data_IF_741227339616
#
_entry.id   IF_741227339616
#
_cell.length_a   1.000
_cell.length_b   1.000
_cell.length_c   1.000
_cell.angle_alpha   90.00
_cell.angle_beta   90.00
_cell.angle_gamma   90.00
#
_symmetry.space_group_name_H-M   'P 1'
#
loop_
_entity.id
_entity.type
_entity.pdbx_description
1 polymer ?
#
# COMPACT_ATOMS: atom_id res chain seq x y z
N UNK A 1 13.79 -25.40 -4.92
CA UNK A 1 15.75 -24.68 -4.79
C UNK A 1 16.91 -26.05 -5.38
N UNK A 2 16.88 -27.27 -4.67
CA UNK A 2 18.19 -28.14 -4.81
C UNK A 2 17.90 -28.42 -6.46
N UNK A 3 16.66 -28.69 -7.07
CA UNK A 3 16.89 -29.26 -8.28
C UNK A 3 17.47 -27.90 -9.56
N UNK A 4 17.24 -26.66 -9.43
CA UNK A 4 17.80 -25.79 -9.86
C UNK A 4 19.21 -25.70 -9.83
N UNK A 5 19.91 -26.50 -8.56
CA UNK A 5 21.38 -25.96 -7.98
C UNK A 5 21.96 -27.52 -8.37
N UNK A 6 21.12 -28.32 -8.30
CA UNK A 6 22.03 -29.57 -9.12
C UNK A 6 22.23 -29.68 -10.52
N UNK A 7 21.00 -29.02 -11.45
CA UNK A 7 21.64 -28.66 -12.89
C UNK A 7 22.68 -27.65 -13.23
N UNK A 8 22.71 -26.49 -12.27
CA UNK A 8 23.52 -25.47 -12.04
C UNK A 8 25.14 -26.26 -11.73
N UNK A 9 24.90 -27.00 -11.35
CA UNK A 9 26.38 -27.77 -10.49
C UNK A 9 26.34 -28.85 -12.38
N UNK A 10 25.75 -29.65 -12.39
CA UNK A 10 25.84 -30.35 -14.14
C UNK A 10 26.53 -29.76 -15.28
N UNK A 11 25.41 -27.91 -15.40
CA UNK A 11 26.28 -27.50 -16.53
C UNK A 11 27.92 -27.36 -16.03
N UNK A 12 27.91 -26.97 -14.79
CA UNK A 12 29.66 -26.34 -14.61
C UNK A 12 29.80 -27.48 -14.28
N UNK A 13 29.96 -29.10 -14.32
CA UNK A 13 31.09 -29.89 -14.47
C UNK A 13 30.80 -30.23 -16.35
N UNK A 14 29.95 -30.31 -16.74
CA UNK A 14 30.23 -30.08 -18.25
C UNK A 14 31.31 -29.26 -18.94
N UNK A 15 30.86 -28.19 -18.43
CA UNK A 15 32.39 -26.90 -18.90
C UNK A 15 33.99 -27.03 -18.09
N UNK A 16 33.49 -28.17 -17.16
CA UNK A 16 35.36 -28.62 -16.84
C UNK A 16 35.81 -30.00 -17.74
N UNK A 17 35.18 -29.97 -18.91
CA UNK A 17 35.83 -31.25 -19.16
C UNK A 17 35.28 -32.55 -18.96
N UNK A 18 34.34 -32.74 -18.12
CA UNK A 18 34.06 -33.70 -17.23
C UNK A 18 33.28 -34.89 -18.14
N UNK A 19 33.34 -35.80 -18.44
CA UNK A 19 31.92 -36.57 -19.20
C UNK A 19 30.97 -37.22 -18.21
N UNK A 20 29.80 -36.05 -18.22
CA UNK A 20 28.74 -36.36 -17.42
C UNK A 20 28.00 -37.42 -18.40
N UNK A 21 27.35 -38.69 -17.64
CA UNK A 21 26.45 -39.22 -18.82
C UNK A 21 24.86 -38.92 -18.98
N UNK A 22 24.68 -38.88 -20.71
CA UNK A 22 23.84 -37.82 -21.14
C UNK A 22 22.60 -38.08 -20.61
N UNK A 23 22.33 -39.79 -19.42
CA UNK A 23 21.59 -39.86 -18.78
C UNK A 23 21.41 -39.16 -17.56
N UNK A 24 21.89 -38.95 -16.96
CA UNK A 24 22.25 -38.10 -15.53
C UNK A 24 21.65 -36.85 -15.89
N UNK A 25 22.03 -36.11 -17.35
CA UNK A 25 21.41 -34.66 -17.47
C UNK A 25 19.89 -34.81 -17.78
N UNK A 26 19.47 -35.62 -18.68
CA UNK A 26 18.06 -35.65 -18.83
C UNK A 26 17.40 -36.00 -17.51
N UNK A 27 17.94 -36.89 -16.92
CA UNK A 27 17.31 -36.96 -15.53
C UNK A 27 16.75 -35.66 -14.88
N UNK A 28 17.82 -34.74 -14.53
CA UNK A 28 17.68 -33.49 -14.09
C UNK A 28 16.86 -32.87 -14.51
N UNK A 29 16.83 -32.82 -15.92
CA UNK A 29 15.81 -32.19 -16.90
C UNK A 29 13.81 -31.71 -16.36
N UNK A 30 14.34 -33.43 -16.63
CA UNK A 30 12.93 -33.84 -16.31
C UNK A 30 12.01 -33.62 -14.50
N UNK A 31 13.48 -33.65 -13.26
CA UNK A 31 12.95 -33.27 -12.39
C UNK A 31 12.32 -32.08 -12.07
N UNK A 32 13.52 -30.67 -13.38
CA UNK A 32 13.09 -29.04 -13.09
C UNK A 32 11.78 -28.86 -13.66
N UNK A 33 11.43 -29.95 -14.41
CA UNK A 33 10.18 -29.98 -15.10
C UNK A 33 9.04 -29.92 -14.63
N UNK A 34 9.20 -31.20 -13.69
CA UNK A 34 7.93 -31.70 -12.75
C UNK A 34 8.20 -30.44 -11.41
N UNK A 35 9.36 -29.73 -10.93
CA UNK A 35 9.26 -28.59 -10.17
C UNK A 35 8.54 -27.68 -10.48
N UNK A 36 8.45 -27.51 -11.80
CA UNK A 36 8.24 -26.04 -12.39
C UNK A 36 6.58 -26.56 -12.51
N UNK A 37 6.00 -27.43 -12.99
CA UNK A 37 4.36 -28.06 -13.44
C UNK A 37 3.69 -28.26 -11.70
N UNK A 38 4.57 -28.28 -10.50
CA UNK A 38 3.99 -28.69 -9.26
C UNK A 38 3.91 -26.98 -8.58
N UNK A 39 4.58 -26.21 -9.04
CA UNK A 39 4.91 -24.88 -8.66
C UNK A 39 3.83 -24.08 -9.56
N UNK A 40 3.46 -24.39 -10.69
CA UNK A 40 2.13 -23.64 -11.82
C UNK A 40 0.96 -23.99 -11.56
N UNK A 41 1.26 -25.33 -10.67
CA UNK A 41 -0.23 -26.02 -10.43
C UNK A 41 -0.89 -25.74 -9.16
N UNK A 42 0.71 -25.05 -8.22
CA UNK A 42 -0.02 -24.50 -6.98
C UNK A 42 -0.21 -22.83 -6.91
N UNK A 43 0.23 -22.33 -7.97
CA UNK A 43 0.02 -20.86 -8.43
C UNK A 43 -1.42 -20.71 -8.90
N UNK A 44 -1.74 -22.09 -9.81
CA UNK A 44 -3.24 -21.96 -9.84
C UNK A 44 -4.29 -22.44 -9.21
N UNK A 45 -3.82 -23.31 -8.23
CA UNK A 45 -4.96 -23.55 -7.05
C UNK A 45 -4.92 -22.33 -5.92
N UNK A 46 -3.55 -21.79 -5.92
CA UNK A 46 -3.87 -20.24 -5.20
C UNK A 46 -4.58 -18.94 -5.65
N UNK A 47 -4.41 -18.58 -7.01
CA UNK A 47 -5.50 -17.96 -7.95
C UNK A 47 -6.97 -18.48 -8.05
N UNK A 48 -7.15 -19.64 -7.53
CA UNK A 48 -8.68 -19.86 -7.63
C UNK A 48 -8.91 -19.75 -6.08
N UNK A 49 -8.23 -19.88 -5.15
CA UNK A 49 -8.72 -19.44 -3.89
C UNK A 49 -8.83 -18.26 -3.48
N UNK A 50 -8.08 -17.49 -4.22
CA UNK A 50 -7.85 -15.94 -4.14
C UNK A 50 -9.37 -15.32 -4.74
N UNK A 51 -9.69 -16.17 -6.23
CA UNK A 51 -11.16 -15.48 -6.71
C UNK A 51 -12.41 -15.99 -6.07
N UNK A 52 -12.12 -17.58 -5.11
CA UNK A 52 -12.84 -17.53 -4.10
C UNK A 52 -13.59 -16.63 -3.14
N UNK A 53 -12.04 -16.64 -2.55
CA UNK A 53 -12.42 -15.66 -1.48
C UNK A 53 -13.16 -14.41 -1.39
N UNK A 54 -12.25 -13.65 -2.95
CA UNK A 54 -13.19 -12.43 -3.58
C UNK A 54 -14.49 -12.14 -3.67
N UNK A 55 -14.91 -13.27 -4.18
CA UNK A 55 -16.48 -14.02 -4.50
C UNK A 55 -17.23 -13.60 -2.92
N UNK A 56 -16.80 -14.67 -2.00
CA UNK A 56 -17.56 -14.57 -0.96
C UNK A 56 -17.24 -12.78 -0.30
N UNK A 57 -16.23 -12.66 0.00
CA UNK A 57 -16.15 -11.31 0.19
C UNK A 57 -17.09 -10.04 -0.43
N UNK A 58 -17.20 -10.34 -1.71
CA UNK A 58 -17.99 -9.89 -2.45
C UNK A 58 -19.68 -9.72 -2.11
N UNK A 59 -19.73 -11.17 -1.74
CA UNK A 59 -21.22 -11.08 -1.56
C UNK A 59 -21.75 -10.49 -0.38
N UNK A 60 -20.46 -10.92 0.61
CA UNK A 60 -20.53 -10.38 2.17
C UNK A 60 -20.78 -9.34 2.56
N UNK A 61 -19.94 -8.21 1.45
CA UNK A 61 -20.32 -6.54 1.41
C UNK A 61 -21.72 -6.23 1.17
N UNK A 62 -22.01 -6.80 0.14
CA UNK A 62 -23.55 -7.36 -0.62
C UNK A 62 -24.67 -6.47 0.24
N UNK A 63 -24.29 -7.80 0.96
CA UNK A 63 -25.13 -8.16 2.09
C UNK A 63 -25.37 -7.50 3.23
N UNK A 64 -24.25 -6.53 3.72
CA UNK A 64 -24.01 -5.59 4.72
C UNK A 64 -24.32 -4.46 4.78
N UNK A 65 -24.36 -4.18 3.47
CA UNK A 65 -25.28 -2.70 2.58
C UNK A 65 -23.54 -1.80 3.27
N UNK A 66 -22.51 -2.23 3.13
CA UNK A 66 -21.06 -1.70 3.50
C UNK A 66 -21.49 -0.46 2.09
N UNK A 67 -21.34 1.46 2.91
CA UNK A 67 -20.94 2.27 2.30
C UNK A 67 -19.27 2.82 2.57
N UNK A 68 -18.72 2.60 1.30
CA UNK A 68 -17.39 3.06 0.97
C UNK A 68 -17.40 4.45 1.25
N UNK A 69 -16.42 5.37 2.08
CA UNK A 69 -16.65 6.65 2.51
C UNK A 69 -15.03 7.31 2.81
N UNK A 70 -14.14 6.01 2.13
CA UNK A 70 -13.02 6.74 2.07
C UNK A 70 -12.49 7.58 1.37
N UNK A 71 -13.13 7.98 0.23
CA UNK A 71 -12.77 9.21 -0.40
C UNK A 71 -13.55 10.21 0.15
N UNK A 72 -14.29 10.31 0.71
CA UNK A 72 -15.04 11.70 1.22
C UNK A 72 -14.10 12.20 2.51
N UNK A 73 -14.09 11.16 3.05
CA UNK A 73 -13.17 11.12 4.63
C UNK A 73 -11.59 11.74 4.04
N UNK A 74 -10.74 11.40 2.98
CA UNK A 74 -9.91 11.84 2.50
C UNK A 74 -10.07 12.94 1.80
N UNK A 75 -10.71 13.11 1.25
CA UNK A 75 -11.38 14.82 0.59
C UNK A 75 -11.33 16.16 2.06
N UNK A 76 -11.99 15.34 2.87
CA UNK A 76 -12.55 16.33 4.17
C UNK A 76 -11.10 16.37 4.97
N UNK A 77 -9.78 15.58 5.04
CA UNK A 77 -8.79 15.24 5.12
C UNK A 77 -8.24 16.43 4.60
N UNK A 78 -7.52 15.98 3.24
CA UNK A 78 -7.16 17.40 2.81
C UNK A 78 -7.27 18.58 2.57
N UNK A 79 -9.11 18.76 2.51
CA UNK A 79 -9.69 20.13 3.24
C UNK A 79 -9.09 20.96 4.41
N UNK A 80 -8.86 19.90 5.73
CA UNK A 80 -8.60 20.24 7.11
C UNK A 80 -7.41 20.41 7.45
N UNK A 81 -6.15 20.15 6.37
CA UNK A 81 -4.68 20.45 6.30
C UNK A 81 -4.62 21.20 5.56
N UNK A 82 -5.46 21.94 4.73
CA UNK A 82 -4.77 23.51 4.37
C UNK A 82 -5.64 24.01 4.50
N UNK A 83 -7.03 23.90 5.63
CA UNK A 83 -7.14 25.27 6.58
C UNK A 83 -6.32 25.24 7.57
N UNK A 84 -5.89 24.32 8.26
CA UNK A 84 -4.66 24.60 9.28
C UNK A 84 -3.24 24.81 8.91
N UNK A 85 -2.75 24.66 7.89
CA UNK A 85 -2.09 25.54 7.07
C UNK A 85 -2.24 27.32 6.90
N UNK A 86 -3.51 27.12 6.05
CA UNK A 86 -3.62 28.55 6.60
C UNK A 86 -4.15 29.43 7.53
N UNK A 87 -4.74 28.73 8.92
CA UNK A 87 -4.54 29.63 10.50
C UNK A 87 -3.20 29.54 10.84
N UNK A 88 -2.37 28.98 10.76
CA UNK A 88 -0.84 29.14 11.18
C UNK A 88 -0.59 30.48 10.13
N UNK A 89 -1.10 30.47 8.87
CA UNK A 89 -0.16 31.76 8.22
C UNK A 89 -1.16 32.97 8.37
N UNK A 90 -2.07 32.79 9.08
CA UNK A 90 -2.96 33.75 9.36
C UNK A 90 -2.87 34.54 10.98
N UNK A 91 -2.09 33.76 11.56
CA UNK A 91 -1.60 34.03 13.03
C UNK A 91 -0.56 35.48 13.15
N UNK A 92 -0.42 35.69 12.09
CA UNK A 92 0.91 36.89 11.50
C UNK A 92 -0.09 38.09 11.36
N UNK A 93 -1.43 38.38 11.77
CA UNK A 93 -2.22 39.21 11.30
C UNK A 93 -3.52 39.26 12.61
N UNK A 94 -3.94 40.61 12.79
CA UNK A 94 -4.78 40.56 14.14
C UNK A 94 -6.01 40.05 13.83
N UNK A 95 -6.56 38.53 13.87
CA UNK A 95 -7.69 37.82 14.09
C UNK A 95 -8.52 38.19 15.23
N UNK A 96 -9.65 38.24 14.68
CA UNK A 96 -11.13 38.02 15.46
C UNK A 96 -10.94 36.55 16.09
N UNK A 97 -10.43 36.72 17.79
CA UNK A 97 -10.56 35.19 18.47
C UNK A 97 -12.13 35.40 18.93
N UNK A 98 -12.58 33.70 18.68
CA UNK A 98 -13.91 33.34 18.99
C UNK A 98 -13.88 33.97 20.31
N UNK A 99 -15.06 34.50 20.88
CA UNK A 99 -15.26 34.70 22.29
C UNK A 99 -16.20 33.14 22.72
N UNK A 100 -15.45 33.15 23.47
CA UNK A 100 -15.56 31.28 24.21
C UNK A 100 -15.28 31.48 25.90
N UNK A 101 -15.55 33.15 26.24
CA UNK A 101 -16.08 33.14 27.81
C UNK A 101 -17.06 32.34 28.02
N UNK A 102 -17.28 31.48 28.74
CA UNK A 102 -18.37 31.26 29.81
C UNK A 102 -18.91 29.79 29.40
N UNK A 103 -18.67 28.82 28.04
CA UNK A 103 -19.00 28.02 27.62
C UNK A 103 -19.03 26.98 28.54
N UNK A 104 -19.48 25.72 28.84
CA UNK A 104 -19.51 24.61 29.63
C UNK A 104 -18.91 23.53 28.68
N UNK A 105 -18.16 22.53 29.19
CA UNK A 105 -17.46 21.57 27.64
C UNK A 105 -18.97 21.08 26.76
N UNK A 106 -19.90 20.77 27.21
CA UNK A 106 -20.71 20.28 26.33
C UNK A 106 -21.18 21.48 25.32
N UNK A 107 -21.56 22.43 25.80
CA UNK A 107 -21.72 23.64 24.51
C UNK A 107 -20.41 23.62 23.50
N UNK A 108 -19.42 23.33 24.06
CA UNK A 108 -18.20 23.44 23.20
C UNK A 108 -18.03 22.65 22.35
N UNK A 109 -18.45 21.53 22.19
CA UNK A 109 -18.55 19.99 21.94
C UNK A 109 -19.63 20.54 21.11
N UNK A 110 -20.37 20.99 20.79
CA UNK A 110 -21.60 20.91 19.98
C UNK A 110 -21.21 22.17 19.14
N UNK A 111 -21.34 23.19 19.65
CA UNK A 111 -20.47 24.23 18.72
C UNK A 111 -19.30 23.83 17.20
N UNK A 112 -18.70 22.56 18.21
CA UNK A 112 -17.21 22.41 17.03
C UNK A 112 -17.96 21.37 16.40
N UNK A 113 -19.06 20.68 16.81
CA UNK A 113 -19.20 19.66 16.05
C UNK A 113 -20.10 20.34 14.93
N UNK A 114 -21.09 21.18 14.83
CA UNK A 114 -21.96 22.29 14.13
C UNK A 114 -20.95 22.83 12.93
N UNK A 115 -19.44 23.31 13.57
CA UNK A 115 -18.64 24.02 12.58
C UNK A 115 -17.78 23.03 11.48
N UNK A 116 -17.70 21.80 12.15
CA UNK A 116 -17.46 20.70 11.27
C UNK A 116 -18.02 19.88 10.54
N UNK A 117 -19.60 20.06 10.91
CA UNK A 117 -20.23 19.48 10.23
C UNK A 117 -20.95 20.77 8.72
N UNK A 118 -21.21 21.93 9.04
CA UNK A 118 -20.84 22.95 8.08
C UNK A 118 -19.83 23.20 7.24
N UNK A 119 -18.69 22.33 7.81
CA UNK A 119 -17.61 22.84 7.15
C UNK A 119 -16.50 23.97 7.06
N UNK A 120 -16.79 25.00 8.27
CA UNK A 120 -16.31 25.38 8.37
C UNK A 120 -14.92 26.07 9.17
N UNK A 121 -13.91 25.31 8.45
CA UNK A 121 -12.93 24.54 8.79
C UNK A 121 -12.15 25.53 9.68
N UNK A 122 -11.57 26.42 8.89
CA UNK A 122 -10.54 27.97 9.82
C UNK A 122 -11.50 28.10 10.96
N UNK A 123 -12.79 28.00 10.87
CA UNK A 123 -13.11 28.56 12.50
C UNK A 123 -13.21 27.60 13.57
N UNK A 124 -13.43 25.98 13.07
CA UNK A 124 -12.88 24.79 13.57
C UNK A 124 -11.75 24.78 14.54
N UNK A 125 -10.90 25.01 13.57
CA UNK A 125 -9.84 25.15 14.28
C UNK A 125 -9.17 26.18 15.30
N UNK A 126 -9.36 27.02 15.00
CA UNK A 126 -9.60 27.95 15.81
C UNK A 126 -10.37 28.19 16.99
N UNK A 127 -11.73 28.04 17.06
CA UNK A 127 -12.44 26.91 18.05
C UNK A 127 -11.36 25.95 19.08
N UNK A 128 -11.31 25.60 18.04
CA UNK A 128 -10.62 23.69 19.05
C UNK A 128 -9.31 24.31 19.46
N UNK A 129 -8.15 25.27 18.80
CA UNK A 129 -7.59 25.67 19.77
C UNK A 129 -7.81 26.56 21.30
N UNK A 130 -8.86 26.89 21.02
CA UNK A 130 -9.25 28.02 22.70
C UNK A 130 -10.09 26.89 23.32
N UNK A 131 -10.42 25.68 22.86
CA UNK A 131 -11.42 24.92 24.04
C UNK A 131 -10.23 24.27 24.71
N UNK A 132 -8.78 23.43 23.73
CA UNK A 132 -7.99 23.13 24.32
C UNK A 132 -7.52 23.71 25.45
N UNK A 133 -7.61 25.02 25.53
CA UNK A 133 -6.78 25.78 26.38
C UNK A 133 -7.88 25.79 28.00
N UNK A 134 -9.18 25.77 27.87
CA UNK A 134 -10.36 25.74 28.76
C UNK A 134 -10.25 24.23 29.35
N UNK A 135 -10.44 23.05 28.43
CA UNK A 135 -10.69 22.01 29.06
C UNK A 135 -9.58 21.18 28.42
N UNK A 136 -8.20 21.21 29.11
CA UNK A 136 -7.62 20.18 28.89
C UNK A 136 -7.58 19.03 29.53
N UNK A 137 -7.18 17.93 28.67
CA UNK A 137 -7.42 16.42 28.40
C UNK A 137 -8.66 16.01 27.97
N UNK A 138 -9.24 16.85 27.31
CA UNK A 138 -10.54 16.35 26.69
C UNK A 138 -10.57 15.35 25.27
N UNK A 139 -11.84 15.68 24.72
CA UNK A 139 -12.03 15.12 23.51
C UNK A 139 -11.20 16.72 22.44
N UNK A 140 -11.02 17.32 22.88
CA UNK A 140 -10.30 18.62 21.91
C UNK A 140 -8.23 18.19 22.05
N UNK A 141 -8.20 17.10 22.07
CA UNK A 141 -6.71 16.88 21.81
C UNK A 141 -5.70 17.56 22.68
N UNK A 142 -4.38 17.44 22.79
CA UNK A 142 -3.64 18.12 23.25
C UNK A 142 -2.08 18.57 22.90
N UNK A 143 -2.14 18.89 21.26
CA UNK A 143 -1.18 19.71 20.49
C UNK A 143 -1.56 20.18 18.95
N UNK A 144 -1.17 21.17 18.51
CA UNK A 144 -1.60 21.37 17.48
C UNK A 144 -1.41 20.38 16.22
N UNK A 145 -0.31 19.12 16.35
CA UNK A 145 -0.18 18.06 16.07
C UNK A 145 -1.10 16.85 16.07
N UNK A 146 -2.48 17.01 16.42
CA UNK A 146 -3.79 16.59 16.37
C UNK A 146 -4.31 17.14 15.88
N UNK A 147 -4.10 18.05 15.51
CA UNK A 147 -6.35 19.19 15.09
C UNK A 147 -6.57 17.94 14.20
N UNK A 148 -6.04 17.73 13.04
CA UNK A 148 -6.59 17.25 11.80
C UNK A 148 -7.13 15.77 12.24
N UNK A 149 -6.31 15.31 13.37
CA UNK A 149 -7.00 13.71 13.72
C UNK A 149 -8.57 13.94 15.20
N UNK A 150 -8.26 14.85 15.81
CA UNK A 150 -9.49 15.47 16.54
C UNK A 150 -10.26 16.35 15.59
N UNK A 151 -10.43 16.13 14.88
CA UNK A 151 -11.64 17.04 13.88
C UNK A 151 -11.94 15.77 12.65
N UNK A 152 -11.39 15.66 12.42
CA UNK A 152 -11.82 13.98 11.21
C UNK A 152 -12.28 12.90 12.42
N UNK A 153 -12.07 12.89 13.87
CA UNK A 153 -13.06 12.38 14.34
C UNK A 153 -14.09 12.54 15.13
N UNK A 154 -14.25 13.66 15.22
CA UNK A 154 -15.58 14.13 15.47
C UNK A 154 -16.74 14.56 13.99
N UNK A 155 -16.23 14.30 12.97
CA UNK A 155 -16.73 14.50 11.40
C UNK A 155 -17.43 12.91 11.35
N UNK A 156 -16.22 11.83 11.41
CA UNK A 156 -16.09 10.60 11.13
C UNK A 156 -17.28 10.16 12.32
N UNK A 157 -17.22 10.19 13.45
CA UNK A 157 -17.81 10.03 14.68
C UNK A 157 -19.45 10.28 14.63
N UNK A 158 -19.73 11.49 13.92
CA UNK A 158 -21.20 12.27 13.96
C UNK A 158 -21.66 11.63 12.19
N UNK A 159 -21.06 10.85 11.76
CA UNK A 159 -20.59 9.91 10.10
C UNK A 159 -22.05 8.69 10.62
N UNK A 160 -21.30 8.83 11.57
CA UNK A 160 -21.48 7.01 12.31
C UNK A 160 -22.52 6.84 13.23
N UNK A 161 -23.11 8.15 13.43
CA UNK A 161 -24.25 8.28 14.72
C UNK A 161 -25.33 7.38 14.87
N UNK A 162 -25.60 7.36 13.69
CA UNK A 162 -27.09 6.56 13.10
C UNK A 162 -27.46 5.65 12.43
N UNK A 163 -26.02 4.93 11.41
CA UNK A 163 -26.07 3.98 11.07
C UNK A 163 -24.96 3.29 11.06
N UNK A 164 -25.07 1.82 11.03
CA UNK A 164 -23.78 0.96 11.14
C UNK A 164 -23.41 0.55 9.11
N UNK A 165 -22.35 -0.37 9.05
CA UNK A 165 -21.69 -0.52 7.49
C UNK A 165 -21.15 0.79 7.02
N UNK A 166 -20.35 1.78 7.57
CA UNK A 166 -19.47 2.39 6.61
C UNK A 166 -18.29 1.66 6.67
N UNK A 167 -17.58 2.08 5.63
CA UNK A 167 -15.86 1.86 5.54
C UNK A 167 -14.98 3.20 5.23
N UNK A 168 -14.19 3.29 6.58
CA UNK A 168 -13.46 4.85 6.14
C UNK A 168 -12.70 4.32 6.26
N UNK A 169 -11.33 4.76 4.95
CA UNK A 169 -9.82 5.00 5.24
C UNK A 169 -9.33 5.68 4.63
N UNK A 170 -8.65 6.81 5.07
CA UNK A 170 -7.75 7.99 5.37
C UNK A 170 -6.79 7.09 4.17
N UNK A 171 -6.84 7.40 2.81
CA UNK A 171 -5.67 6.77 1.81
C UNK A 171 -4.97 7.49 2.34
N UNK A 172 -3.57 7.42 2.06
CA UNK A 172 -2.52 8.25 1.38
C UNK A 172 -2.26 6.97 -0.18
N UNK A 173 -2.32 7.63 -1.19
CA UNK A 173 -2.50 7.69 -2.81
C UNK A 173 -1.28 6.49 -3.02
N UNK A 174 -0.94 5.23 -2.00
CA UNK A 174 -0.33 4.33 -2.57
C UNK A 174 -1.54 3.74 -3.64
N UNK A 175 -1.09 3.74 -4.93
CA UNK A 175 -2.06 2.93 -5.69
C UNK A 175 -1.18 1.36 -5.64
N UNK A 176 -1.16 0.30 -4.91
CA UNK A 176 -0.48 -0.95 -4.96
C UNK A 176 -0.90 -1.60 -6.56
N UNK A 177 -1.73 -1.32 -7.22
CA UNK A 177 -1.61 -1.53 -8.57
C UNK A 177 -0.63 -1.37 -9.38
N UNK A 178 -0.42 0.63 -9.06
CA UNK A 178 1.46 0.75 -10.06
C UNK A 178 2.25 0.12 -9.28
N UNK A 179 2.17 0.30 -7.82
CA UNK A 179 3.54 -0.06 -7.61
C UNK A 179 3.35 -1.64 -7.99
N UNK A 180 2.91 -2.61 -8.16
CA UNK A 180 2.62 -4.42 -8.83
C UNK A 180 3.14 -3.84 -10.75
N UNK A 181 2.42 -3.18 -10.96
CA UNK A 181 3.16 -2.81 -12.50
C UNK A 181 4.52 -2.32 -12.60
N UNK A 182 4.96 -1.33 -11.70
CA UNK A 182 6.54 -1.26 -11.44
C UNK A 182 7.27 -2.41 -10.95
N UNK A 183 6.88 -3.17 -10.39
CA UNK A 183 7.74 -4.22 -10.10
C UNK A 183 7.58 -5.29 -11.03
N UNK A 184 6.35 -5.87 -12.14
CA UNK A 184 6.39 -6.38 -13.15
C UNK A 184 7.50 -6.05 -13.99
N UNK A 185 7.26 -4.47 -14.85
CA UNK A 185 8.30 -3.98 -15.58
C UNK A 185 9.59 -4.22 -15.06
N UNK A 186 10.02 -4.34 -13.81
CA UNK A 186 11.57 -4.55 -13.52
C UNK A 186 12.14 -6.24 -13.35
N UNK A 187 11.19 -6.82 -13.56
CA UNK A 187 10.84 -8.43 -13.42
C UNK A 187 10.98 -8.50 -14.93
N UNK A 188 10.12 -8.11 -15.48
CA UNK A 188 10.18 -8.08 -17.16
C UNK A 188 11.82 -7.64 -17.62
N UNK A 189 12.40 -6.31 -17.51
CA UNK A 189 13.52 -5.98 -17.79
C UNK A 189 15.11 -6.82 -17.16
N UNK A 190 14.86 -7.44 -16.03
CA UNK A 190 15.98 -8.23 -15.65
C UNK A 190 16.10 -9.35 -16.08
N UNK A 191 14.90 -10.02 -16.75
CA UNK A 191 14.56 -11.76 -17.61
C UNK A 191 14.72 -10.83 -18.65
N UNK A 192 14.70 -9.81 -19.64
CA UNK A 192 15.72 -9.45 -20.57
C UNK A 192 17.26 -9.66 -20.30
N UNK A 193 17.48 -8.33 -19.48
CA UNK A 193 19.03 -8.76 -19.27
C UNK A 193 19.71 -10.40 -19.08
N UNK A 194 18.99 -11.02 -17.99
CA UNK A 194 19.36 -12.30 -18.22
C UNK A 194 19.69 -13.54 -19.30
N UNK A 195 18.48 -12.78 -20.36
CA UNK A 195 18.76 -13.71 -21.65
C UNK A 195 19.96 -12.93 -22.41
N UNK A 196 19.93 -12.04 -22.19
CA UNK A 196 20.88 -11.38 -23.28
C UNK A 196 22.65 -11.60 -23.00
N UNK A 197 22.47 -11.56 -21.39
CA UNK A 197 23.55 -12.33 -20.81
C UNK A 197 24.15 -13.67 -21.12
N UNK A 198 22.89 -14.53 -21.36
CA UNK A 198 23.23 -16.15 -21.03
C UNK A 198 23.63 -16.30 -22.51
N UNK A 199 22.78 -15.50 -23.67
CA UNK A 199 23.40 -15.20 -25.07
C UNK A 199 24.65 -15.48 -25.32
N UNK A 200 25.02 -14.01 -24.78
CA UNK A 200 26.44 -13.95 -24.79
C UNK A 200 27.39 -14.45 -23.95
N UNK A 201 27.28 -15.33 -23.47
CA UNK A 201 28.40 -16.82 -22.32
C UNK A 201 28.21 -17.83 -23.60
N UNK A 202 26.69 -17.80 -24.43
CA UNK A 202 27.11 -19.25 -25.25
C UNK A 202 28.42 -18.84 -26.72
N UNK A 203 27.78 -17.22 -26.91
CA UNK A 203 28.79 -17.13 -27.97
C UNK A 203 30.21 -17.38 -27.36
N UNK A 204 30.76 -16.76 -26.31
CA UNK A 204 31.90 -17.07 -25.92
C UNK A 204 32.43 -18.25 -26.03
N UNK A 205 31.82 -18.81 -25.17
CA UNK A 205 31.65 -20.77 -25.19
C UNK A 205 32.29 -21.18 -26.40
N UNK A 206 31.30 -20.53 -27.40
CA UNK A 206 31.67 -21.43 -28.99
C UNK A 206 32.94 -20.94 -29.24
N UNK A 207 33.03 -19.29 -28.99
CA UNK A 207 34.85 -18.91 -30.10
C UNK A 207 35.78 -19.48 -29.11
N UNK A 208 35.65 -20.18 -27.87
CA UNK A 208 37.03 -20.45 -26.70
C UNK A 208 36.93 -22.03 -27.40
N UNK A 209 35.81 -22.65 -27.63
CA UNK A 209 35.98 -23.78 -28.06
C UNK A 209 36.39 -23.80 -29.68
N UNK A 210 36.42 -23.44 -30.29
CA UNK A 210 36.92 -23.16 -31.81
C UNK A 210 38.42 -23.13 -31.57
N UNK A 211 39.38 -22.04 -30.93
CA UNK A 211 40.07 -21.72 -30.48
C UNK A 211 40.77 -22.91 -29.97
N UNK A 212 40.76 -23.74 -29.49
CA UNK A 212 41.21 -25.11 -29.09
C UNK A 212 41.34 -26.30 -29.83
N UNK A 213 40.31 -26.20 -30.86
CA UNK A 213 40.36 -27.25 -32.18
C UNK A 213 41.45 -27.06 -33.06
N UNK A 214 41.92 -25.70 -33.47
CA UNK A 214 43.26 -25.12 -33.96
C UNK A 214 44.25 -25.66 -33.76
N UNK A 215 45.04 -26.31 -32.20
CA UNK A 215 46.39 -25.99 -32.14
C UNK A 215 46.72 -27.94 -31.80
#
# INVERSE_FOLDING_TARGET
MECMDSMKSAIKLEQLGEPMSEGTVEEHRIDLCRCLYKLHFQLLLLLESYVKLLSLLTVRVQQMHIVDLSQDITSVKNEVIRAVEDTESDRLSPSEQPDVSSLSQQEAETILLELVNTRKWGKAIRHLHCYRAMFPGSIFGNSEEDDIDVILGIFAKHLCENRTGYFMMSQEEHDIANICRQLMDISLQLSSVLHNLEHSQQERSHDSSFRRSEC
#
